data_IF_266410345372
#
_entry.id   IF_266410345372
#
_cell.length_a   1.000
_cell.length_b   1.000
_cell.length_c   1.000
_cell.angle_alpha   90.00
_cell.angle_beta   90.00
_cell.angle_gamma   90.00
#
_symmetry.space_group_name_H-M   'P 1'
#
loop_
_entity.id
_entity.type
_entity.pdbx_description
1 polymer ?
#
# COMPACT_ATOMS: atom_id res chain seq x y z
N UNK A 1 31.87 -9.12 -19.94
CA UNK A 1 33.17 -8.77 -20.47
C UNK A 1 33.83 -7.54 -20.99
N UNK A 2 32.70 -7.05 -21.84
CA UNK A 2 32.30 -5.92 -22.67
C UNK A 2 32.56 -4.24 -21.80
N UNK A 3 32.15 -4.64 -20.34
CA UNK A 3 32.38 -3.25 -19.38
C UNK A 3 33.87 -3.22 -18.78
N UNK A 4 34.28 -4.83 -19.16
CA UNK A 4 35.90 -4.39 -18.25
C UNK A 4 36.83 -4.18 -19.18
N UNK A 5 36.65 -4.66 -21.07
CA UNK A 5 37.22 -4.20 -21.65
C UNK A 5 37.11 -2.47 -22.25
N UNK A 6 35.96 -1.96 -21.62
CA UNK A 6 35.83 -0.53 -21.74
C UNK A 6 36.21 -0.08 -20.48
N UNK A 7 36.87 -0.20 -19.38
CA UNK A 7 36.97 0.27 -18.19
C UNK A 7 36.34 0.73 -17.25
N UNK A 8 34.66 0.35 -17.43
CA UNK A 8 33.89 0.53 -16.64
C UNK A 8 33.41 -0.10 -15.67
N UNK A 9 34.68 -0.25 -14.44
CA UNK A 9 34.48 -0.91 -13.31
C UNK A 9 33.43 0.01 -12.38
N UNK A 10 33.07 0.93 -12.54
CA UNK A 10 31.92 1.41 -11.89
C UNK A 10 30.25 1.09 -12.09
N UNK A 11 30.04 0.67 -12.98
CA UNK A 11 29.11 0.38 -13.63
C UNK A 11 28.66 -1.52 -12.71
N UNK A 12 30.15 -1.94 -12.88
CA UNK A 12 29.73 -3.53 -12.41
C UNK A 12 29.72 -3.40 -10.99
N UNK A 13 29.88 -2.55 -10.21
CA UNK A 13 29.52 -2.22 -8.86
C UNK A 13 27.97 -1.35 -8.56
N UNK A 14 27.79 -1.01 -9.69
CA UNK A 14 26.78 -0.35 -9.88
C UNK A 14 25.43 -1.26 -9.32
N UNK A 15 25.91 -2.26 -10.44
CA UNK A 15 24.79 -3.56 -10.41
C UNK A 15 24.16 -3.80 -9.03
N UNK A 16 24.91 -4.31 -8.49
CA UNK A 16 24.78 -4.72 -6.65
C UNK A 16 23.43 -3.67 -6.25
N UNK A 17 23.84 -2.39 -6.01
CA UNK A 17 23.17 -1.50 -5.57
C UNK A 17 21.60 -1.51 -6.68
N UNK A 18 21.59 -1.88 -7.62
CA UNK A 18 20.55 -1.26 -8.16
C UNK A 18 19.54 -2.51 -8.03
N UNK A 19 20.37 -3.76 -7.93
CA UNK A 19 19.61 -4.92 -7.91
C UNK A 19 18.70 -4.81 -6.04
N UNK A 20 19.50 -4.11 -5.27
CA UNK A 20 19.06 -3.99 -4.12
C UNK A 20 18.08 -3.08 -3.89
N UNK A 21 18.23 -2.45 -4.46
CA UNK A 21 16.90 -0.82 -5.15
C UNK A 21 15.89 -1.61 -5.19
N UNK A 22 15.82 -2.00 -6.46
CA UNK A 22 14.85 -3.04 -7.09
C UNK A 22 14.03 -4.14 -6.04
N UNK A 23 14.83 -4.71 -5.31
CA UNK A 23 14.22 -4.94 -4.37
C UNK A 23 13.69 -4.49 -3.39
N UNK A 24 13.92 -3.30 -2.99
CA UNK A 24 13.32 -2.62 -1.94
C UNK A 24 11.65 -1.82 -2.65
N UNK A 25 11.85 -1.60 -4.06
CA UNK A 25 10.80 -1.50 -4.89
C UNK A 25 9.77 -2.52 -4.68
N UNK A 26 10.14 -3.74 -5.07
CA UNK A 26 9.40 -4.90 -5.14
C UNK A 26 8.48 -4.89 -3.27
N UNK A 27 9.18 -4.46 -2.66
CA UNK A 27 8.19 -4.36 -1.55
C UNK A 27 6.64 -3.40 -1.51
N UNK A 28 7.54 -1.96 -2.26
CA UNK A 28 6.20 -1.08 -2.60
C UNK A 28 5.52 -1.70 -3.60
N UNK A 29 5.77 -2.35 -4.45
CA UNK A 29 4.56 -3.00 -5.54
C UNK A 29 3.63 -4.13 -5.00
N UNK A 30 4.50 -4.74 -4.01
CA UNK A 30 3.50 -6.04 -2.98
C UNK A 30 2.73 -5.61 -2.60
N UNK A 31 2.64 -4.41 -1.80
CA UNK A 31 1.48 -3.60 -1.25
C UNK A 31 0.77 -3.43 -1.71
N UNK A 32 1.27 -2.45 -2.78
CA UNK A 32 0.16 -1.73 -3.64
C UNK A 32 -1.04 -2.70 -4.58
N UNK A 33 -0.14 -4.21 -4.43
CA UNK A 33 -0.80 -5.15 -5.03
C UNK A 33 -1.99 -5.64 -4.29
N UNK A 34 -1.90 -5.78 -3.01
CA UNK A 34 -3.16 -5.34 -2.43
C UNK A 34 -4.57 -4.77 -2.54
N UNK A 35 -4.32 -3.50 -3.17
CA UNK A 35 -5.35 -2.62 -3.21
C UNK A 35 -5.65 -2.67 -5.05
N UNK A 36 -5.17 -3.00 -6.04
CA UNK A 36 -5.27 -3.14 -7.16
C UNK A 36 -5.20 -4.68 -7.84
N UNK A 37 -5.34 -5.89 -6.52
CA UNK A 37 -5.83 -7.22 -6.90
C UNK A 37 -7.15 -6.92 -7.43
N UNK A 38 -7.69 -8.13 -8.01
CA UNK A 38 -8.78 -8.78 -8.22
C UNK A 38 -9.81 -7.73 -9.14
N UNK A 39 -9.38 -6.82 -9.75
CA UNK A 39 -10.22 -5.56 -10.53
C UNK A 39 -10.00 -4.65 -9.25
N UNK A 40 -9.34 -4.63 -8.53
CA UNK A 40 -9.41 -3.69 -7.14
C UNK A 40 -10.18 -3.48 -5.92
N UNK A 41 -10.87 -4.78 -5.92
CA UNK A 41 -11.34 -5.65 -4.61
C UNK A 41 -10.63 -6.20 -3.23
N UNK A 42 -9.00 -6.04 -4.00
CA UNK A 42 -7.84 -6.75 -3.24
C UNK A 42 -8.06 -8.31 -2.80
N UNK A 43 -7.25 -9.03 -2.18
CA UNK A 43 -7.31 -10.34 -1.22
C UNK A 43 -8.78 -11.12 -0.82
N UNK A 44 -9.21 -12.13 -1.26
CA UNK A 44 -10.23 -12.87 -1.01
C UNK A 44 -9.50 -13.00 0.98
N UNK A 45 -10.41 -12.82 1.89
CA UNK A 45 -9.90 -12.68 3.29
C UNK A 45 -10.85 -14.42 4.12
N UNK A 46 -10.10 -14.39 5.20
CA UNK A 46 -10.87 -15.63 5.72
C UNK A 46 -11.95 -15.94 5.71
N UNK A 47 -12.93 -14.65 5.76
CA UNK A 47 -14.29 -14.54 6.13
C UNK A 47 -15.01 -14.78 4.84
N UNK A 48 -14.09 -15.41 3.87
CA UNK A 48 -14.65 -15.80 2.07
C UNK A 48 -15.31 -14.12 1.57
N UNK A 49 -15.27 -12.98 2.17
CA UNK A 49 -15.27 -11.91 1.50
C UNK A 49 -13.87 -11.26 0.92
N UNK A 50 -14.40 -10.25 -0.28
CA UNK A 50 -13.16 -9.84 -0.73
C UNK A 50 -12.92 -8.45 0.29
N UNK A 51 -11.17 -8.02 0.15
CA UNK A 51 -11.02 -7.61 1.17
C UNK A 51 -11.95 -6.09 1.36
N UNK A 52 -11.91 -5.34 0.16
CA UNK A 52 -12.96 -4.44 -0.18
C UNK A 52 -14.31 -4.70 -1.21
N UNK A 53 -15.19 -4.33 -0.16
CA UNK A 53 -16.56 -4.85 -0.62
C UNK A 53 -17.44 -4.21 0.36
N UNK A 54 -19.05 -3.52 -0.86
CA UNK A 54 -19.70 -2.68 -0.34
C UNK A 54 -21.11 -3.47 0.78
N UNK A 55 -20.57 -4.74 0.40
CA UNK A 55 -21.64 -5.61 1.36
C UNK A 55 -21.86 -5.16 3.28
N UNK A 56 -23.11 -5.51 3.52
CA UNK A 56 -22.62 -4.88 5.27
C UNK A 56 -22.02 -5.40 5.81
N UNK A 57 -21.48 -4.99 7.08
CA UNK A 57 -20.45 -5.06 8.25
C UNK A 57 -21.13 -6.51 9.17
N UNK A 58 -22.55 -6.17 8.85
CA UNK A 58 -23.68 -7.45 9.76
C UNK A 58 -24.45 -8.37 9.03
N UNK A 59 -23.30 -8.87 7.94
CA UNK A 59 -23.30 -9.98 7.35
C UNK A 59 -21.87 -10.87 6.74
N UNK A 60 -21.97 -12.08 6.74
CA UNK A 60 -20.98 -12.93 6.92
C UNK A 60 -20.09 -12.86 5.45
N UNK A 61 -19.08 -12.45 5.85
CA UNK A 61 -17.99 -11.44 4.57
C UNK A 61 -17.96 -10.65 4.65
N UNK A 62 -18.90 -9.54 5.03
CA UNK A 62 -19.38 -8.12 4.65
C UNK A 62 -18.54 -7.25 5.34
N UNK A 63 -17.66 -6.33 4.40
CA UNK A 63 -16.38 -5.25 4.63
C UNK A 63 -17.51 -3.80 5.15
N UNK A 64 -18.06 -3.27 4.18
CA UNK A 64 -18.80 -2.14 3.93
C UNK A 64 -17.48 -1.30 3.97
N UNK A 65 -16.76 -1.50 2.86
CA UNK A 65 -15.32 -0.43 3.25
C UNK A 65 -14.80 -0.30 1.43
N UNK A 66 -15.83 -0.21 0.53
CA UNK A 66 -15.61 0.02 -0.69
C UNK A 66 -16.68 0.93 -1.38
N UNK A 67 -16.22 2.19 -1.74
CA UNK A 67 -17.00 3.22 -2.41
C UNK A 67 -16.99 3.21 -3.97
N UNK A 68 -17.58 3.81 -4.69
CA UNK A 68 -17.23 4.26 -6.00
C UNK A 68 -17.29 5.93 -6.78
N UNK A 69 -17.20 6.01 -5.41
CA UNK A 69 -17.27 8.21 -5.65
C UNK A 69 -15.68 8.78 -5.88
N UNK A 70 -15.58 9.54 -7.08
CA UNK A 70 -14.09 10.21 -6.68
C UNK A 70 -13.51 11.03 -5.66
N UNK A 71 -12.79 11.44 -6.36
CA UNK A 71 -11.85 12.03 -4.71
C UNK A 71 -12.56 13.64 -4.53
N UNK A 72 -12.71 13.71 -3.50
CA UNK A 72 -13.88 15.13 -2.98
C UNK A 72 -13.51 15.01 -1.53
N UNK A 73 -13.74 16.69 -1.05
CA UNK A 73 -13.82 16.65 0.85
C UNK A 73 -14.74 15.76 0.91
N UNK A 74 -16.08 15.79 0.74
CA UNK A 74 -17.26 14.96 0.88
C UNK A 74 -16.87 13.70 0.92
N UNK A 75 -16.30 12.93 -0.01
CA UNK A 75 -16.33 11.54 0.13
C UNK A 75 -15.22 11.10 1.00
N UNK A 76 -14.28 12.23 0.91
CA UNK A 76 -13.08 11.88 2.00
C UNK A 76 -13.56 11.71 3.23
N UNK A 77 -14.32 12.54 4.05
CA UNK A 77 -15.03 12.79 5.18
C UNK A 77 -15.89 11.10 5.21
N UNK A 78 -16.70 10.87 4.22
CA UNK A 78 -17.34 9.25 4.23
C UNK A 78 -17.13 8.49 4.49
N UNK A 79 -15.56 8.72 3.80
CA UNK A 79 -14.59 6.99 3.85
C UNK A 79 -13.76 7.42 5.44
N UNK A 80 -13.57 8.45 5.77
CA UNK A 80 -13.30 8.15 7.57
C UNK A 80 -14.89 7.92 8.25
N UNK A 81 -16.04 8.56 8.25
CA UNK A 81 -16.58 8.21 8.60
C UNK A 81 -17.20 7.03 8.58
N UNK A 82 -17.09 6.08 7.47
CA UNK A 82 -17.35 4.31 7.26
C UNK A 82 -16.05 4.16 8.46
N UNK A 83 -14.77 4.17 8.25
CA UNK A 83 -13.66 3.77 8.92
C UNK A 83 -14.20 3.75 10.52
N UNK A 84 -14.39 5.36 10.95
CA UNK A 84 -14.53 5.55 12.45
C UNK A 84 -15.71 4.29 12.91
N UNK A 85 -16.61 4.34 12.21
CA UNK A 85 -17.97 3.20 12.42
C UNK A 85 -17.64 2.29 11.98
N UNK A 86 -16.68 1.63 11.81
CA UNK A 86 -15.91 0.18 11.51
C UNK A 86 -16.15 -0.68 12.88
N UNK A 87 -16.93 -1.49 13.35
CA UNK A 87 -17.34 -2.20 14.46
C UNK A 87 -16.18 -3.37 15.05
N UNK A 88 -15.77 -3.13 16.02
CA UNK A 88 -14.23 -3.88 16.58
C UNK A 88 -14.90 -5.28 16.85
N UNK A 89 -13.91 -6.47 16.51
CA UNK A 89 -14.14 -8.03 16.86
C UNK A 89 -14.11 -7.63 18.40
N UNK A 90 -15.76 -8.28 18.32
CA UNK A 90 -16.40 -9.22 19.76
C UNK A 90 -15.95 -10.66 19.75
N UNK A 91 -14.98 -11.18 20.88
CA UNK A 91 -14.67 -12.22 21.15
C UNK A 91 -15.80 -13.42 20.99
N UNK A 92 -15.61 -14.62 20.74
CA UNK A 92 -16.40 -15.60 21.21
C UNK A 92 -18.38 -15.42 20.60
N UNK A 93 -18.35 -15.12 19.56
CA UNK A 93 -19.67 -15.66 18.69
C UNK A 93 -19.86 -15.53 17.38
N UNK A 94 -19.35 -17.40 16.55
CA UNK A 94 -19.94 -17.35 15.58
C UNK A 94 -21.46 -16.86 15.09
N UNK A 95 -21.38 -15.69 14.04
CA UNK A 95 -22.78 -15.34 13.65
C UNK A 95 -23.13 -13.56 14.05
N UNK A 96 -21.87 -13.54 14.96
CA UNK A 96 -22.41 -11.97 15.40
C UNK A 96 -21.63 -11.52 14.67
N UNK A 97 -21.93 -10.43 13.76
CA UNK A 97 -20.82 -9.61 12.97
C UNK A 97 -21.83 -7.71 13.45
N UNK A 98 -20.94 -6.70 13.39
CA UNK A 98 -21.45 -5.62 12.95
C UNK A 98 -22.22 -5.17 14.19
N UNK A 99 -21.37 -6.12 15.41
CA UNK A 99 -22.03 -5.71 16.81
C UNK A 99 -21.29 -4.89 17.95
N UNK A 100 -19.96 -4.67 17.48
CA UNK A 100 -18.77 -4.57 18.22
C UNK A 100 -18.83 -3.20 18.41
N UNK A 101 -18.24 -2.32 19.60
CA UNK A 101 -18.21 -0.81 19.95
C UNK A 101 -17.46 -0.78 18.36
N UNK A 102 -17.44 0.72 18.02
CA UNK A 102 -17.05 1.90 16.72
C UNK A 102 -15.13 1.55 17.28
N UNK A 103 -14.51 1.42 15.96
CA UNK A 103 -13.44 1.57 15.71
C UNK A 103 -13.02 3.16 16.85
N UNK A 104 -13.51 3.92 16.13
CA UNK A 104 -13.16 5.25 16.49
C UNK A 104 -11.76 6.19 16.10
N UNK A 105 -11.33 5.47 15.18
CA UNK A 105 -10.48 6.43 14.52
C UNK A 105 -10.50 6.46 13.33
N UNK A 106 -9.93 7.72 12.82
CA UNK A 106 -10.13 8.18 11.35
C UNK A 106 -8.26 7.59 10.42
N UNK A 107 -9.04 7.31 9.29
CA UNK A 107 -7.71 7.16 8.74
C UNK A 107 -6.64 8.39 8.57
N UNK A 108 -5.12 8.05 8.63
CA UNK A 108 -4.09 8.85 8.63
C UNK A 108 -3.32 9.16 6.95
N UNK A 109 -3.96 7.89 6.30
CA UNK A 109 -3.00 8.16 5.05
C UNK A 109 -3.59 7.90 4.07
N UNK A 110 -3.74 8.81 3.22
CA UNK A 110 -4.85 8.99 1.35
C UNK A 110 -3.65 8.21 0.23
N UNK A 111 -3.67 7.24 -0.21
CA UNK A 111 -2.82 6.89 -1.01
C UNK A 111 -4.10 7.31 -1.88
N UNK A 112 -2.93 7.80 -3.33
CA UNK A 112 -3.26 8.57 -4.53
C UNK A 112 -2.43 7.97 -5.75
N UNK A 113 -3.22 7.93 -6.82
CA UNK A 113 -2.22 7.43 -8.08
C UNK A 113 -2.00 8.77 -8.37
N UNK A 114 -0.51 8.98 -9.29
CA UNK A 114 0.18 10.35 -9.60
C UNK A 114 -0.82 11.26 -10.13
N UNK A 115 -1.72 10.68 -10.77
CA UNK A 115 -2.71 11.83 -11.51
C UNK A 115 -3.85 12.49 -10.31
N UNK A 116 -3.90 11.85 -9.11
CA UNK A 116 -4.69 12.43 -7.82
C UNK A 116 -3.77 13.19 -7.08
N UNK A 117 -2.33 12.97 -7.18
CA UNK A 117 -1.39 13.76 -6.78
C UNK A 117 -1.98 15.33 -6.02
N UNK A 118 -2.00 16.11 -7.39
CA UNK A 118 -2.41 17.58 -6.80
C UNK A 118 -3.65 17.71 -6.27
N UNK A 119 -4.62 16.99 -6.51
CA UNK A 119 -5.90 17.05 -5.73
C UNK A 119 -5.90 16.47 -4.64
N UNK A 120 -5.43 15.57 -4.22
CA UNK A 120 -4.99 14.71 -2.99
C UNK A 120 -4.25 16.07 -1.77
N UNK A 121 -3.42 16.69 -2.38
CA UNK A 121 -2.70 17.52 -1.79
C UNK A 121 -3.32 19.18 -1.68
N UNK A 122 -3.93 19.38 -2.55
CA UNK A 122 -5.18 20.64 -2.54
C UNK A 122 -5.94 20.29 -1.66
N UNK A 123 -6.48 18.96 -1.38
CA UNK A 123 -7.77 18.43 -0.50
C UNK A 123 -7.28 18.52 1.53
N UNK A 124 -5.98 18.35 1.56
CA UNK A 124 -5.51 17.79 2.95
C UNK A 124 -4.19 18.58 3.43
N UNK A 125 -3.76 19.67 2.50
CA UNK A 125 -3.04 20.38 2.71
C UNK A 125 -3.04 21.82 2.74
N UNK A 126 -4.00 22.52 1.35
CA UNK A 126 -4.38 23.47 1.33
C UNK A 126 -5.16 24.04 2.35
N UNK A 127 -4.72 25.24 2.92
CA UNK A 127 -5.64 26.36 3.48
C UNK A 127 -6.85 26.87 3.39
N UNK A 128 -7.29 26.77 2.22
CA UNK A 128 -8.72 27.10 1.61
C UNK A 128 -9.03 26.43 0.82
N UNK A 129 -10.63 25.73 0.82
CA UNK A 129 -11.20 25.40 -0.44
C UNK A 129 -11.89 26.57 -1.61
N UNK A 130 -11.41 26.16 -2.38
CA UNK A 130 -11.80 27.25 -3.39
C UNK A 130 -12.80 26.33 -4.46
N UNK A 131 -14.50 27.04 -3.85
CA UNK A 131 -15.39 27.32 -5.13
C UNK A 131 -15.24 27.97 -6.31
N UNK A 132 -16.74 27.76 -7.24
CA UNK A 132 -16.93 28.35 -8.63
C UNK A 132 -16.79 30.00 -7.84
N UNK A 133 -17.57 30.03 -6.71
CA UNK A 133 -18.48 31.40 -6.78
C UNK A 133 -17.55 31.57 -4.82
N UNK A 134 -17.05 30.87 -4.30
CA UNK A 134 -16.60 31.73 -2.81
C UNK A 134 -14.93 30.60 -2.49
N UNK A 135 -14.99 30.96 -1.40
CA UNK A 135 -13.67 30.70 -0.83
C UNK A 135 -13.87 30.76 0.96
N UNK A 136 -13.21 29.25 1.17
CA UNK A 136 -13.63 28.80 2.77
C UNK A 136 -12.29 28.25 3.61
N UNK A 137 -12.43 28.23 4.62
CA UNK A 137 -11.18 27.36 5.65
C UNK A 137 -11.60 25.97 5.07
N UNK A 138 -10.41 25.06 4.88
CA UNK A 138 -10.29 24.09 4.84
C UNK A 138 -10.24 23.36 6.30
N UNK A 139 -11.51 23.11 7.04
CA UNK A 139 -11.68 21.99 8.21
C UNK A 139 -10.74 20.89 8.06
N UNK A 140 -10.51 20.63 6.86
CA UNK A 140 -10.13 18.76 6.94
C UNK A 140 -8.56 19.19 6.76
N UNK A 141 -7.90 19.96 6.63
CA UNK A 141 -6.61 20.76 6.58
C UNK A 141 -5.34 19.67 7.89
N UNK A 142 -4.68 18.76 7.65
CA UNK A 142 -4.04 18.34 8.45
C UNK A 142 -5.05 17.02 9.11
N UNK A 143 -5.81 16.96 8.42
CA UNK A 143 -6.63 15.09 8.67
C UNK A 143 -5.94 14.22 8.40
N UNK A 144 -5.43 14.49 7.42
CA UNK A 144 -4.36 13.11 7.20
C UNK A 144 -3.48 13.83 6.16
N UNK A 145 -2.48 12.31 5.79
CA UNK A 145 -1.40 12.84 5.10
C UNK A 145 -1.67 11.95 3.25
N UNK A 146 -1.30 12.69 2.52
CA UNK A 146 -1.40 12.87 0.88
C UNK A 146 -0.50 11.44 0.37
N UNK A 147 -0.06 10.50 0.47
CA UNK A 147 0.52 9.42 -0.03
C UNK A 147 0.50 8.90 -1.61
N UNK A 148 1.59 9.12 -2.40
CA UNK A 148 1.42 9.03 -3.80
C UNK A 148 1.97 7.26 -3.93
N UNK A 149 1.43 6.89 -4.44
CA UNK A 149 1.39 5.14 -5.08
C UNK A 149 1.89 5.27 -6.36
N UNK A 150 2.96 5.06 -6.61
CA UNK A 150 3.83 5.22 -7.72
C UNK A 150 3.23 3.97 -8.88
N UNK A 151 3.24 2.84 -8.07
CA UNK A 151 2.39 1.28 -8.97
C UNK A 151 0.78 1.79 -9.72
N UNK A 152 0.23 2.53 -9.21
CA UNK A 152 -1.27 2.64 -9.32
C UNK A 152 -1.43 3.61 -10.62
N UNK A 153 -2.07 2.98 -11.51
CA UNK A 153 -1.79 3.11 -13.07
C UNK A 153 -3.62 3.81 -13.50
N UNK A 154 -4.56 3.62 -12.48
CA UNK A 154 -5.83 4.34 -12.62
C UNK A 154 -5.95 5.51 -12.02
N UNK A 155 -6.73 6.09 -12.95
CA UNK A 155 -6.13 7.57 -12.52
C UNK A 155 -6.94 8.58 -11.92
N UNK A 156 -8.58 7.95 -11.22
CA UNK A 156 -9.50 8.06 -10.23
C UNK A 156 -9.53 6.86 -8.85
N UNK A 157 -8.86 6.11 -8.49
CA UNK A 157 -9.06 5.27 -7.92
C UNK A 157 -8.51 5.72 -6.44
N UNK A 158 -8.64 5.82 -5.08
CA UNK A 158 -8.21 6.15 -4.04
C UNK A 158 -8.91 5.29 -2.70
N UNK A 159 -7.81 5.27 -1.69
CA UNK A 159 -7.66 4.61 -0.62
C UNK A 159 -7.27 5.45 0.64
N UNK A 160 -7.88 5.16 1.91
CA UNK A 160 -7.96 5.52 2.86
C UNK A 160 -7.28 4.47 4.01
N UNK A 161 -6.25 4.78 4.71
CA UNK A 161 -5.61 3.93 6.19
C UNK A 161 -5.03 4.34 6.76
N UNK A 162 -5.46 3.95 7.77
CA UNK A 162 -5.59 4.05 9.56
C UNK A 162 -3.84 4.08 9.80
N UNK A 163 -3.45 4.68 10.70
CA UNK A 163 -2.34 4.72 11.34
C UNK A 163 -2.16 2.81 12.08
N UNK A 164 -0.74 2.34 10.78
CA UNK A 164 -0.54 0.97 11.41
C UNK A 164 0.34 0.76 12.57
N UNK A 165 0.62 1.91 13.43
CA UNK A 165 0.66 2.38 14.75
C UNK A 165 0.04 1.68 15.34
N UNK A 166 -1.38 1.91 15.26
CA UNK A 166 -2.94 2.15 16.36
C UNK A 166 -3.75 0.65 15.92
N UNK A 167 -3.26 0.90 13.99
CA UNK A 167 -4.68 -0.25 13.71
C UNK A 167 -3.96 -0.46 12.44
N UNK A 168 -3.31 -1.69 12.80
CA UNK A 168 -2.64 -2.52 11.86
C UNK A 168 -3.43 -3.44 10.91
N UNK A 169 -3.02 -3.43 9.86
CA UNK A 169 -4.10 -3.90 8.77
C UNK A 169 -3.65 -4.85 8.11
N UNK A 170 -2.11 -4.09 7.06
CA UNK A 170 -1.43 -5.07 6.43
C UNK A 170 -0.12 -5.38 7.07
N UNK A 171 0.10 -6.37 6.89
CA UNK A 171 2.01 -6.71 7.16
C UNK A 171 2.48 -7.48 6.88
N UNK A 172 4.28 -6.88 6.70
CA UNK A 172 4.93 -6.97 5.61
C UNK A 172 5.76 -8.40 6.61
N UNK A 173 6.02 -9.44 6.92
CA UNK A 173 6.79 -10.64 7.20
C UNK A 173 8.32 -10.82 6.48
N UNK A 174 9.52 -10.64 7.27
CA UNK A 174 10.90 -10.84 6.35
C UNK A 174 11.47 -12.24 6.93
N UNK A 175 12.18 -12.89 6.31
CA UNK A 175 13.15 -13.77 7.36
C UNK A 175 14.38 -13.39 7.62
N UNK A 176 15.24 -12.60 7.25
CA UNK A 176 15.94 -11.85 6.64
C UNK A 176 16.32 -10.17 6.84
N UNK A 177 15.75 -9.85 6.96
CA UNK A 177 15.49 -8.23 7.41
C UNK A 177 15.01 -7.51 5.77
N UNK A 178 14.72 -6.22 5.70
CA UNK A 178 13.76 -5.54 4.50
C UNK A 178 14.74 -5.99 3.31
N UNK A 179 16.47 -5.16 3.81
CA UNK A 179 17.31 -4.90 3.21
C UNK A 179 17.75 -6.14 2.40
N UNK A 180 17.64 -6.09 1.04
CA UNK A 180 17.42 -7.62 0.32
C UNK A 180 19.40 -8.00 0.45
N UNK A 181 19.46 -9.24 0.80
CA UNK A 181 20.57 -10.25 0.83
C UNK A 181 21.56 -10.38 -0.89
N UNK A 182 22.64 -9.48 -0.94
CA UNK A 182 23.81 -9.73 -1.98
C UNK A 182 24.34 -10.62 -2.04
N UNK A 183 24.63 -11.76 -2.88
CA UNK A 183 26.22 -12.83 -2.82
C UNK A 183 26.54 -12.16 -3.91
N UNK A 184 28.06 -12.04 -3.84
CA UNK A 184 28.73 -12.05 -4.75
C UNK A 184 29.97 -13.36 -4.83
N UNK A 185 29.77 -14.26 -5.54
CA UNK A 185 30.97 -15.28 -5.80
C UNK A 185 32.29 -14.05 -6.08
N UNK A 186 33.46 -13.96 -5.51
CA UNK A 186 34.37 -13.33 -5.15
C UNK A 186 35.72 -13.74 -4.65
N UNK A 187 35.08 -14.84 -4.22
CA UNK A 187 36.40 -16.16 -3.15
C UNK A 187 37.37 -16.15 -4.24
N UNK A 188 38.85 -16.17 -4.06
CA UNK A 188 39.91 -16.23 -4.92
C UNK A 188 39.66 -18.31 -5.22
N UNK A 189 39.22 -19.27 -4.50
CA UNK A 189 38.98 -20.28 -4.43
C UNK A 189 37.76 -20.67 -5.46
N UNK A 190 36.76 -19.57 -5.92
CA UNK A 190 36.05 -20.09 -6.60
C UNK A 190 36.05 -19.94 -8.09
N UNK A 191 36.18 -21.60 -9.03
CA UNK A 191 36.44 -22.03 -10.02
C UNK A 191 35.67 -20.88 -10.92
N UNK A 192 34.56 -20.07 -10.24
CA UNK A 192 33.38 -19.21 -11.53
C UNK A 192 34.10 -17.99 -12.12
N UNK A 193 35.51 -17.61 -11.80
CA UNK A 193 35.92 -16.77 -12.52
C UNK A 193 37.37 -16.97 -13.30
N UNK A 194 37.68 -18.25 -12.97
CA UNK A 194 39.23 -18.69 -13.35
C UNK A 194 38.63 -19.70 -14.92
N UNK A 195 37.96 -20.66 -14.40
CA UNK A 195 37.57 -21.92 -15.45
C UNK A 195 36.33 -20.90 -16.35
N UNK A 196 35.89 -20.38 -15.79
CA UNK A 196 34.12 -20.22 -16.65
C UNK A 196 33.88 -18.65 -17.02
N UNK A 197 35.22 -17.80 -16.62
CA UNK A 197 34.77 -16.57 -16.79
C UNK A 197 33.50 -15.94 -16.98
N UNK A 198 33.13 -15.87 -15.68
CA UNK A 198 31.37 -15.73 -15.34
C UNK A 198 31.66 -15.07 -13.52
N UNK A 199 31.15 -13.70 -13.50
CA UNK A 199 30.76 -13.32 -12.43
C UNK A 199 29.79 -13.96 -11.88
N UNK A 200 29.51 -14.36 -10.72
CA UNK A 200 28.15 -14.52 -10.18
C UNK A 200 27.59 -13.95 -9.32
N UNK A 201 26.12 -13.20 -9.77
CA UNK A 201 25.61 -12.27 -8.55
C UNK A 201 24.39 -12.60 -8.34
N UNK A 202 24.16 -12.99 -7.08
CA UNK A 202 22.94 -13.72 -6.55
C UNK A 202 22.28 -12.81 -5.57
N UNK A 203 20.59 -12.31 -5.97
CA UNK A 203 20.03 -11.23 -4.59
C UNK A 203 18.75 -11.89 -4.34
N UNK A 204 18.62 -12.05 -2.93
CA UNK A 204 17.56 -12.75 -2.50
C UNK A 204 16.40 -11.85 -1.17
N UNK A 205 15.77 -11.93 -1.19
CA UNK A 205 14.83 -11.14 -0.59
C UNK A 205 13.21 -12.33 0.05
N UNK A 206 13.17 -12.88 1.29
CA UNK A 206 12.28 -13.70 1.48
C UNK A 206 11.04 -12.82 2.14
N UNK A 207 10.49 -12.52 1.74
CA UNK A 207 9.45 -11.28 2.27
C UNK A 207 7.82 -12.08 1.75
N UNK A 208 7.13 -11.67 2.56
CA UNK A 208 5.87 -11.93 2.48
C UNK A 208 4.68 -10.53 2.77
N UNK A 209 3.88 -10.34 1.75
CA UNK A 209 2.79 -9.30 2.41
C UNK A 209 1.17 -9.84 2.65
N UNK A 210 0.62 -9.83 3.81
CA UNK A 210 -0.75 -10.07 3.96
C UNK A 210 -1.87 -9.27 4.45
N UNK A 211 -2.62 -9.45 4.52
CA UNK A 211 -3.86 -9.12 5.27
C UNK A 211 -4.02 -8.79 6.64
N UNK A 212 -4.64 -8.59 7.36
CA UNK A 212 -5.05 -9.26 8.86
C UNK A 212 -5.80 -9.04 9.14
N UNK A 213 -6.49 -7.50 9.13
CA UNK A 213 -7.79 -6.80 9.38
C UNK A 213 -8.15 -5.76 8.56
N UNK A 214 -9.22 -5.68 8.04
CA UNK A 214 -10.20 -5.19 7.10
C UNK A 214 -10.96 -3.70 7.73
N UNK A 215 -10.61 -3.64 8.61
CA UNK A 215 -11.34 -2.36 8.92
C UNK A 215 -10.79 -0.85 9.39
N UNK A 216 -9.54 -1.11 9.33
CA UNK A 216 -8.23 0.07 9.02
C UNK A 216 -8.41 0.50 8.05
N UNK A 217 -9.28 -0.05 6.74
CA UNK A 217 -8.81 0.03 4.96
C UNK A 217 -10.37 0.74 4.74
N UNK A 218 -10.30 1.74 3.96
CA UNK A 218 -11.16 1.60 2.92
C UNK A 218 -10.59 2.08 1.66
N UNK A 219 -11.39 1.61 0.61
CA UNK A 219 -11.03 2.35 -1.01
C UNK A 219 -12.18 2.84 -1.71
N UNK A 220 -11.89 3.74 -2.43
CA UNK A 220 -12.80 3.67 -3.67
C UNK A 220 -12.40 3.82 -5.25
N UNK A 221 -13.18 2.57 -5.94
CA UNK A 221 -12.88 2.22 -6.99
C UNK A 221 -14.04 3.34 -8.18
N UNK A 222 -13.56 3.56 -8.83
CA UNK A 222 -14.12 4.97 -9.39
C UNK A 222 -14.84 4.03 -10.69
N UNK A 223 -16.18 4.43 -10.70
CA UNK A 223 -16.15 3.93 -12.36
C UNK A 223 -17.03 5.18 -12.91
#
# INVERSE_FOLDING_TARGET
>A
LELIDRDETRKLKAYARELGSAGLRKISQLVSDIFTANAGIGPTMADTGALFNATAVTTAGGHANLLTAALTLDNWDLACAAVYNQPMLIKNAATFYGTGPKMAINPKFLLVPRALQNTAWQLLNGTFVREATYVYDNVLKGSAVPITVPEWTDANDWAAVCDPVIAPSIYVGERFGIMPEIYVAGDELSPAVFMNDEHRLKVRHFLAVWVNDFRPLHKSNVV
#
